data_IF_697909070666
#
_entry.id   IF_697909070666
#
_cell.length_a   1.000
_cell.length_b   1.000
_cell.length_c   1.000
_cell.angle_alpha   90.00
_cell.angle_beta   90.00
_cell.angle_gamma   90.00
#
_symmetry.space_group_name_H-M   'P 1'
#
loop_
_entity.id
_entity.type
_entity.pdbx_description
1 polymer ?
#
# COMPACT_ATOMS: atom_id res chain seq x y z
N UNK A 1 -20.83 -12.52 -9.84
CA UNK A 1 -20.28 -11.93 -8.42
C UNK A 1 -19.11 -11.53 -7.72
N UNK A 2 -18.68 -12.98 -7.33
CA UNK A 2 -17.30 -13.40 -7.04
C UNK A 2 -16.16 -13.40 -7.70
N UNK A 3 -16.11 -13.16 -9.55
CA UNK A 3 -15.44 -12.91 -9.85
C UNK A 3 -14.92 -11.59 -10.03
N UNK A 4 -15.89 -10.82 -10.22
CA UNK A 4 -15.59 -9.49 -10.34
C UNK A 4 -14.99 -8.54 -8.69
N UNK A 5 -15.37 -9.18 -7.58
CA UNK A 5 -14.70 -8.74 -6.42
C UNK A 5 -13.51 -9.18 -6.60
N UNK A 6 -12.79 -10.66 -7.36
CA UNK A 6 -11.39 -10.91 -7.20
C UNK A 6 -10.81 -10.19 -7.99
N UNK A 7 -11.51 -9.98 -9.38
CA UNK A 7 -10.74 -9.00 -10.50
C UNK A 7 -10.70 -7.45 -9.73
N UNK A 8 -11.37 -6.74 -9.35
CA UNK A 8 -11.19 -5.43 -8.06
C UNK A 8 -10.53 -5.84 -7.47
N UNK A 9 -10.13 -6.89 -6.55
CA UNK A 9 -9.52 -7.01 -5.48
C UNK A 9 -7.48 -7.16 -6.22
N UNK A 10 -7.41 -7.40 -7.22
CA UNK A 10 -6.40 -7.77 -7.54
C UNK A 10 -6.01 -6.29 -8.78
N UNK A 11 -7.12 -5.80 -9.17
CA UNK A 11 -6.42 -4.57 -10.03
C UNK A 11 -6.36 -3.29 -8.64
N UNK A 12 -6.76 -3.29 -7.60
CA UNK A 12 -6.21 -2.67 -6.71
C UNK A 12 -4.95 -3.13 -6.02
N UNK A 13 -4.62 -4.13 -6.22
CA UNK A 13 -3.78 -4.89 -5.75
C UNK A 13 -2.52 -4.68 -6.22
N UNK A 14 -2.46 -4.40 -7.43
CA UNK A 14 -1.58 -4.05 -8.70
C UNK A 14 -1.57 -2.41 -8.80
N UNK A 15 -2.45 -1.82 -8.67
CA UNK A 15 -2.54 -0.47 -8.70
C UNK A 15 -1.90 0.09 -7.31
N UNK A 16 -1.79 -0.57 -5.96
CA UNK A 16 -1.10 -0.16 -4.74
C UNK A 16 0.63 -0.91 -5.05
N UNK A 17 1.20 -1.71 -5.59
CA UNK A 17 2.14 -1.66 -6.16
C UNK A 17 2.81 -0.70 -6.77
N UNK A 18 1.92 -0.09 -8.30
CA UNK A 18 2.88 0.62 -9.28
C UNK A 18 2.86 1.72 -8.86
N UNK A 19 2.00 2.02 -7.22
CA UNK A 19 1.58 3.56 -6.43
C UNK A 19 3.67 3.75 -5.95
N UNK A 20 3.64 2.70 -5.24
CA UNK A 20 4.57 2.43 -3.82
C UNK A 20 6.04 2.36 -5.21
N UNK A 21 6.11 1.67 -6.16
CA UNK A 21 7.43 1.67 -7.38
C UNK A 21 7.49 2.91 -8.06
N UNK A 22 6.52 4.03 -7.62
CA UNK A 22 6.52 5.17 -8.55
C UNK A 22 6.89 6.29 -7.84
N UNK A 23 6.50 6.24 -6.81
CA UNK A 23 7.37 6.81 -5.00
C UNK A 23 8.68 6.43 -4.82
N UNK A 24 9.02 5.15 -5.21
CA UNK A 24 10.78 5.01 -4.81
C UNK A 24 11.22 5.48 -5.79
N UNK A 25 10.65 5.41 -7.22
CA UNK A 25 11.79 5.72 -8.12
C UNK A 25 11.69 7.53 -7.85
N UNK A 26 10.69 8.47 -7.72
CA UNK A 26 10.44 9.43 -7.15
C UNK A 26 11.43 9.93 -6.24
N UNK A 27 11.63 10.07 -5.63
CA UNK A 27 12.64 9.82 -3.75
C UNK A 27 13.37 9.80 -3.53
N UNK A 28 13.50 8.37 -4.74
CA UNK A 28 15.37 8.00 -5.08
C UNK A 28 15.80 9.55 -6.18
N UNK A 29 15.55 10.09 -6.49
CA UNK A 29 16.23 11.44 -7.39
C UNK A 29 15.82 12.76 -6.37
N UNK A 30 16.60 13.80 -7.44
CA UNK A 30 16.30 15.14 -7.14
C UNK A 30 14.93 14.97 -6.65
N UNK A 31 14.68 15.63 -5.74
CA UNK A 31 13.31 16.67 -5.25
C UNK A 31 12.28 17.92 -5.60
N UNK A 32 12.57 17.42 -7.30
CA UNK A 32 11.97 18.61 -8.20
C UNK A 32 10.78 18.73 -8.06
N UNK A 33 9.89 20.17 -8.19
CA UNK A 33 8.78 19.70 -8.72
C UNK A 33 7.88 19.00 -9.14
N UNK A 34 8.56 18.65 -10.32
CA UNK A 34 7.26 17.41 -11.23
C UNK A 34 7.71 16.10 -10.13
N UNK A 35 8.84 16.20 -9.58
CA UNK A 35 9.12 14.51 -8.50
C UNK A 35 8.12 14.77 -7.34
N UNK A 36 7.87 15.99 -6.81
CA UNK A 36 6.87 16.29 -5.34
C UNK A 36 5.26 15.86 -6.32
N UNK A 37 5.20 16.57 -7.35
CA UNK A 37 3.64 15.62 -7.94
C UNK A 37 3.78 15.02 -8.12
N UNK A 38 4.41 14.11 -8.63
CA UNK A 38 4.40 12.57 -8.81
C UNK A 38 4.45 12.11 -7.75
N UNK A 39 4.76 11.99 -6.74
CA UNK A 39 4.92 11.42 -5.12
C UNK A 39 3.64 11.71 -4.58
N UNK A 40 3.18 13.07 -4.62
CA UNK A 40 1.89 13.44 -3.98
C UNK A 40 0.58 12.81 -4.91
N UNK A 41 0.77 12.35 -6.51
CA UNK A 41 -0.33 11.64 -7.00
C UNK A 41 -0.29 9.98 -6.69
N UNK A 42 0.66 9.52 -6.68
CA UNK A 42 1.04 8.08 -6.27
C UNK A 42 0.66 7.82 -5.05
N UNK A 43 1.14 8.56 -4.35
CA UNK A 43 0.70 8.41 -2.49
C UNK A 43 -0.91 8.47 -2.52
N UNK A 44 -1.52 9.52 -3.35
CA UNK A 44 -2.92 8.91 -2.75
C UNK A 44 -3.83 8.20 -4.12
N UNK A 45 -2.99 7.63 -4.86
CA UNK A 45 -3.37 6.14 -5.58
C UNK A 45 -3.37 5.29 -4.70
N UNK A 46 -1.98 5.13 -3.70
CA UNK A 46 -1.44 4.07 -3.29
C UNK A 46 -2.97 4.39 -1.71
N UNK A 47 -3.23 5.39 -1.47
CA UNK A 47 -3.81 5.73 -0.18
C UNK A 47 -5.41 5.05 -0.43
N UNK A 48 -6.06 5.45 -1.67
CA UNK A 48 -7.52 5.14 -2.39
C UNK A 48 -7.30 3.43 -2.73
N UNK A 49 -6.33 2.71 -3.20
CA UNK A 49 -6.18 1.26 -3.30
C UNK A 49 -5.97 0.60 -2.33
N UNK A 50 -5.34 1.00 -0.92
CA UNK A 50 -5.10 0.17 0.05
C UNK A 50 -6.83 0.25 0.81
N UNK A 51 -7.26 1.08 0.81
CA UNK A 51 -8.89 1.27 1.35
C UNK A 51 -9.80 0.65 0.57
N UNK A 52 -9.15 0.56 -0.64
CA UNK A 52 -10.28 -0.26 -1.40
C UNK A 52 -10.15 -1.58 -1.29
N UNK A 53 -8.73 -2.15 -1.30
CA UNK A 53 -8.42 -3.56 -0.82
C UNK A 53 -8.73 -4.32 0.71
N UNK A 54 -8.76 -3.00 1.53
CA UNK A 54 -9.18 -3.72 2.70
C UNK A 54 -10.54 -3.77 2.40
N UNK A 55 -11.78 -3.01 1.77
CA UNK A 55 -12.97 -3.24 2.01
C UNK A 55 -13.20 -4.49 0.99
N UNK A 56 -12.92 -4.57 0.07
CA UNK A 56 -13.34 -5.52 -1.01
C UNK A 56 -12.90 -6.81 -0.73
N UNK A 57 -11.78 -6.52 0.46
CA UNK A 57 -10.70 -7.87 0.53
C UNK A 57 -11.52 -8.64 1.98
N UNK A 58 -12.30 -7.59 3.12
CA UNK A 58 -13.08 -8.46 4.03
C UNK A 58 -14.73 -8.55 3.53
N UNK A 59 -15.27 -7.99 2.28
CA UNK A 59 -16.36 -8.40 2.02
C UNK A 59 -15.82 -9.84 1.14
N UNK A 60 -14.79 -10.23 0.48
CA UNK A 60 -14.92 -11.54 0.06
C UNK A 60 -14.87 -12.24 0.92
N UNK A 61 -13.80 -12.01 2.16
CA UNK A 61 -14.12 -13.11 3.06
C UNK A 61 -15.42 -13.80 4.38
N UNK A 62 -16.13 -12.56 3.89
CA UNK A 62 -17.75 -12.85 4.83
C UNK A 62 -19.15 -12.94 3.75
N UNK A 63 -18.50 -12.54 2.51
CA UNK A 63 -19.97 -13.20 1.81
C UNK A 63 -19.50 -13.40 0.72
N UNK A 64 -18.33 -14.39 0.01
CA UNK A 64 -18.18 -14.46 -1.60
C UNK A 64 -17.05 -15.89 -1.15
N UNK A 65 -16.47 -16.32 0.01
CA UNK A 65 -15.47 -17.12 0.12
C UNK A 65 -15.67 -18.19 1.01
N UNK A 66 -14.53 -18.83 1.67
CA UNK A 66 -15.05 -20.33 2.52
C UNK A 66 -15.82 -19.88 3.91
N UNK A 67 -15.79 -18.27 4.52
CA UNK A 67 -16.21 -17.77 5.00
C UNK A 67 -15.28 -17.38 6.06
N UNK A 68 -16.27 -16.72 7.47
CA UNK A 68 -14.77 -15.91 8.20
C UNK A 68 -14.20 -16.75 9.18
N UNK A 69 -14.79 -17.74 9.65
CA UNK A 69 -14.24 -19.06 10.43
C UNK A 69 -13.39 -19.54 9.98
N UNK A 70 -13.06 -19.97 8.66
CA UNK A 70 -12.01 -20.65 7.90
C UNK A 70 -11.04 -19.36 7.45
N UNK A 71 -11.20 -18.52 7.31
CA UNK A 71 -9.89 -17.22 7.58
C UNK A 71 -9.16 -16.67 8.85
N UNK A 72 -9.95 -16.74 9.71
CA UNK A 72 -9.77 -16.51 10.99
C UNK A 72 -9.21 -17.91 12.01
N UNK A 73 -9.22 -19.11 11.46
CA UNK A 73 -8.47 -19.94 11.49
C UNK A 73 -6.91 -20.45 10.80
N UNK A 74 -6.53 -19.58 10.26
CA UNK A 74 -5.71 -19.83 9.09
C UNK A 74 -4.33 -18.71 9.94
N UNK A 75 -3.26 -19.17 9.87
CA UNK A 75 -2.51 -18.17 10.80
C UNK A 75 -1.99 -17.08 9.36
N UNK A 76 -1.43 -17.61 8.25
CA UNK A 76 -0.96 -17.26 6.80
C UNK A 76 -2.37 -15.60 6.52
N UNK A 77 -3.76 -16.27 6.90
CA UNK A 77 -4.45 -15.02 6.52
C UNK A 77 -4.51 -13.68 7.89
N UNK A 78 -4.37 -14.27 9.02
CA UNK A 78 -4.36 -13.18 10.26
C UNK A 78 -2.51 -12.37 9.85
N UNK A 79 -1.61 -13.01 9.56
CA UNK A 79 0.00 -12.57 9.45
C UNK A 79 -0.26 -11.72 8.32
N UNK A 80 -0.87 -11.98 7.06
CA UNK A 80 -1.06 -10.80 6.41
C UNK A 80 -2.02 -9.85 6.00
N UNK A 81 -3.04 -9.93 7.14
CA UNK A 81 -4.27 -8.59 7.57
C UNK A 81 -3.25 -7.93 8.40
N UNK A 82 -2.12 -8.43 9.09
CA UNK A 82 -1.44 -7.79 10.40
C UNK A 82 -1.00 -6.70 10.12
N UNK A 83 -0.14 -7.52 8.99
CA UNK A 83 1.29 -6.95 8.12
C UNK A 83 0.71 -5.99 7.46
N UNK A 84 -0.68 -5.95 6.53
CA UNK A 84 -0.99 -4.87 5.85
C UNK A 84 -1.60 -3.82 6.45
N UNK A 85 -2.04 -3.67 7.87
CA UNK A 85 -2.67 -2.89 8.96
C UNK A 85 -0.94 -2.16 9.26
N UNK A 86 -0.19 -3.16 9.79
CA UNK A 86 1.30 -2.14 10.12
C UNK A 86 1.91 -1.61 9.03
N UNK A 87 1.50 -1.62 7.51
CA UNK A 87 2.04 -1.12 6.73
C UNK A 87 1.38 0.37 6.32
N UNK A 88 -0.18 0.12 6.74
CA UNK A 88 -0.85 1.07 6.37
C UNK A 88 -1.05 2.35 7.29
N UNK A 89 -0.64 1.77 9.05
CA UNK A 89 -0.21 2.88 9.85
C UNK A 89 0.99 3.38 9.32
N UNK A 90 2.19 3.00 9.39
CA UNK A 90 3.30 3.67 8.67
C UNK A 90 3.43 4.46 7.34
N UNK A 91 2.21 3.80 6.45
CA UNK A 91 2.55 5.18 5.32
C UNK A 91 1.98 6.42 5.78
N UNK A 92 1.19 6.15 7.07
CA UNK A 92 0.84 7.84 7.32
C UNK A 92 1.84 8.97 7.40
N UNK A 93 2.84 8.14 7.65
CA UNK A 93 4.19 9.32 8.00
C UNK A 93 4.52 10.15 6.51
N UNK A 94 4.78 9.15 5.50
CA UNK A 94 4.82 9.97 3.95
C UNK A 94 3.78 10.58 3.51
N UNK A 95 2.60 9.74 3.87
CA UNK A 95 1.41 10.48 3.48
C UNK A 95 1.42 12.02 3.91
N UNK A 96 1.12 12.34 5.20
CA UNK A 96 1.26 13.41 6.11
C UNK A 96 2.23 14.69 5.24
N UNK A 97 3.85 13.87 5.47
CA UNK A 97 4.45 14.34 4.44
C UNK A 97 4.06 15.00 3.42
N UNK A 98 3.80 14.31 2.61
CA UNK A 98 3.49 14.45 1.08
C UNK A 98 2.17 15.55 0.93
N UNK A 99 1.62 15.78 1.59
CA UNK A 99 0.02 16.52 2.03
C UNK A 99 0.93 17.86 2.26
N UNK A 100 1.84 18.05 3.04
CA UNK A 100 2.28 18.73 3.53
C UNK A 100 2.70 19.97 2.43
N UNK A 101 3.39 19.33 1.54
CA UNK A 101 3.91 19.76 0.39
C UNK A 101 3.28 20.46 -0.43
N UNK A 102 1.73 20.22 -0.49
CA UNK A 102 0.44 21.11 -1.13
C UNK A 102 0.65 22.32 -1.62
N UNK A 103 0.77 22.86 -0.74
CA UNK A 103 1.23 24.91 -0.83
C UNK A 103 2.50 25.06 -1.34
N UNK A 104 3.43 24.72 -1.64
CA UNK A 104 4.50 24.76 -2.27
C UNK A 104 4.36 24.13 -3.84
N UNK A 105 3.86 23.27 -3.77
CA UNK A 105 3.48 22.32 -5.46
C UNK A 105 2.63 23.54 -6.05
N UNK A 106 1.34 23.94 -5.47
CA UNK A 106 0.45 24.58 -5.73
C UNK A 106 0.99 26.12 -6.21
N UNK A 107 2.51 26.55 -5.38
CA UNK A 107 2.83 27.46 -5.60
C UNK A 107 4.18 27.88 -7.37
N UNK A 108 4.27 26.36 -7.53
CA UNK A 108 4.87 26.13 -8.41
C UNK A 108 6.59 25.98 -8.54
N UNK A 109 6.50 25.83 -6.70
CA UNK A 109 7.75 25.74 -6.30
C UNK A 109 8.33 24.28 -5.78
N UNK A 110 9.45 23.90 -5.96
CA UNK A 110 9.43 22.06 -5.18
C UNK A 110 9.81 22.70 -3.54
N UNK A 111 9.59 21.50 -3.11
CA UNK A 111 9.64 21.35 -1.69
C UNK A 111 10.19 21.67 -0.70
N UNK A 112 10.76 22.12 0.23
CA UNK A 112 11.49 22.24 1.17
C UNK A 112 12.38 21.97 1.84
N UNK A 113 13.28 20.24 1.63
CA UNK A 113 12.82 19.24 2.55
C UNK A 113 14.28 18.59 2.82
N UNK A 114 14.59 18.80 4.21
CA UNK A 114 16.22 18.07 4.35
C UNK A 114 16.76 16.80 4.14
N UNK A 115 17.57 16.57 3.29
CA UNK A 115 18.25 15.27 2.74
C UNK A 115 17.99 14.34 4.05
N UNK A 116 17.98 14.35 5.03
CA UNK A 116 17.70 13.36 6.18
C UNK A 116 16.46 13.08 6.41
N UNK A 117 15.47 14.05 6.02
CA UNK A 117 14.37 13.22 5.66
C UNK A 117 13.76 12.93 4.41
N UNK A 118 14.17 13.07 3.69
CA UNK A 118 13.93 12.38 2.75
C UNK A 118 14.42 11.23 2.22
N UNK A 119 15.60 10.54 3.31
CA UNK A 119 16.24 8.98 3.35
C UNK A 119 15.55 8.53 4.36
N UNK A 120 14.93 9.32 5.20
CA UNK A 120 13.65 8.58 6.31
C UNK A 120 12.41 7.87 5.14
N UNK A 121 12.02 9.35 4.89
CA UNK A 121 10.72 8.88 3.52
C UNK A 121 11.30 7.27 2.58
N UNK A 122 12.08 7.62 2.23
CA UNK A 122 12.90 6.58 1.04
C UNK A 122 12.40 5.12 2.53
N UNK A 123 13.68 5.39 3.25
CA UNK A 123 13.80 4.03 4.09
C UNK A 123 11.79 3.19 4.04
N UNK A 124 10.98 4.38 4.64
CA UNK A 124 9.97 3.47 4.78
C UNK A 124 8.98 3.36 3.54
N UNK A 125 8.94 3.90 2.74
CA UNK A 125 9.02 3.35 1.08
C UNK A 125 9.64 2.19 0.61
N UNK A 126 10.71 2.32 0.82
CA UNK A 126 11.46 0.53 0.71
C UNK A 126 10.82 -0.37 1.43
N UNK A 127 10.37 -0.30 3.14
CA UNK A 127 9.87 -1.07 4.00
C UNK A 127 8.47 -1.95 3.24
N UNK A 128 7.57 -0.59 2.84
CA UNK A 128 6.64 -0.80 2.87
C UNK A 128 6.51 -1.49 1.23
N UNK A 129 7.05 -1.07 0.13
CA UNK A 129 7.04 -2.29 -0.64
C UNK A 129 7.65 -3.74 -0.48
N UNK A 130 8.18 -4.14 0.51
CA UNK A 130 9.22 -5.22 1.37
C UNK A 130 8.08 -5.82 1.71
N UNK A 131 7.19 -5.02 2.70
CA UNK A 131 6.27 -5.89 3.75
C UNK A 131 4.82 -5.97 2.60
N UNK A 132 4.97 -5.48 1.22
CA UNK A 132 3.60 -6.09 0.09
C UNK A 132 4.33 -7.26 -0.01
N UNK A 133 5.64 -7.49 -0.53
CA UNK A 133 5.81 -8.55 -1.15
C UNK A 133 5.72 -10.26 -0.12
N UNK A 134 5.90 -9.42 1.25
CA UNK A 134 5.80 -10.65 2.23
C UNK A 134 4.20 -10.83 2.38
N UNK A 135 3.38 -9.56 2.03
CA UNK A 135 1.63 -9.98 2.20
C UNK A 135 1.29 -11.01 0.54
N UNK A 136 1.87 -10.90 -0.48
CA UNK A 136 1.73 -11.53 -1.20
C UNK A 136 2.57 -13.02 -1.43
N UNK A 137 3.60 -13.35 -0.52
CA UNK A 137 3.99 -14.87 -0.38
C UNK A 137 2.91 -14.95 0.78
N UNK A 138 1.99 -14.39 1.45
CA UNK A 138 1.41 -14.87 2.61
C UNK A 138 -0.13 -15.68 1.76
N UNK A 139 -0.47 -14.61 0.98
CA UNK A 139 -1.13 -15.07 0.21
C UNK A 139 -1.50 -16.09 -0.57
N UNK A 140 -0.31 -16.22 -1.47
CA UNK A 140 0.40 -17.62 -2.32
C UNK A 140 0.05 -18.40 -1.87
N UNK A 141 1.03 -18.87 0.08
CA UNK A 141 0.73 -19.83 0.76
C UNK A 141 -0.71 -20.12 0.91
N UNK A 142 -1.74 -19.09 1.54
CA UNK A 142 -2.79 -19.47 1.78
C UNK A 142 -3.68 -20.04 0.60
N UNK A 143 -4.09 -19.81 -0.80
CA UNK A 143 -4.12 -20.28 -1.79
C UNK A 143 -3.85 -21.50 -1.77
N UNK A 144 -2.64 -22.01 -1.50
CA UNK A 144 -2.33 -23.59 -1.26
C UNK A 144 -2.81 -24.57 0.04
N UNK A 145 -3.34 -23.73 0.48
CA UNK A 145 -4.08 -24.46 1.82
C UNK A 145 -2.71 -24.32 3.44
N UNK A 146 -1.66 -23.92 2.74
CA UNK A 146 -0.83 -23.73 3.91
C UNK A 146 -1.49 -22.32 5.22
N UNK A 147 -1.08 -23.09 6.74
CA UNK A 147 -1.65 -22.64 7.65
C UNK A 147 -2.76 -22.33 8.11
N UNK A 148 -3.39 -23.69 8.10
CA UNK A 148 -5.04 -24.13 8.99
C UNK A 148 -4.11 -24.46 10.23
N UNK A 149 -5.09 -23.91 11.22
CA UNK A 149 -4.73 -24.44 12.61
C UNK A 149 -6.10 -25.07 13.29
#
# INVERSE_FOLDING_TARGET
MAALFAFLHHLAAFTLVASLAVEMVAIGGELTLEAARKLRLADLAYGISAGFLLIVGLARVFHFEKGATYYFHTWTFIAKLALFVTIGLVSIIPTVEFLSWRRSVALGKPPAVSATKVRMLRSIIHRELAGVVLILLFAAMMAKGVGLM
#
